data_IF_998365728142
#
_entry.id   IF_998365728142
#
_cell.length_a   1.000
_cell.length_b   1.000
_cell.length_c   1.000
_cell.angle_alpha   90.00
_cell.angle_beta   90.00
_cell.angle_gamma   90.00
#
_symmetry.space_group_name_H-M   'P 1'
#
loop_
_entity.id
_entity.type
_entity.pdbx_description
1 polymer ?
#
# COMPACT_ATOMS: atom_id res chain seq x y z
N UNK A 1 -21.06 32.22 59.16
CA UNK A 1 -19.66 31.27 59.19
C UNK A 1 -19.35 30.12 58.13
N UNK A 2 -18.52 30.74 57.74
CA UNK A 2 -17.57 29.96 56.79
C UNK A 2 -18.73 28.01 56.49
N UNK A 3 -18.56 27.69 55.58
CA UNK A 3 -18.21 26.37 55.13
C UNK A 3 -18.79 25.96 53.63
N UNK A 4 -16.84 25.85 53.30
CA UNK A 4 -16.29 25.64 52.17
C UNK A 4 -16.43 24.31 52.28
N UNK A 5 -17.85 23.89 50.90
CA UNK A 5 -17.52 22.45 50.43
C UNK A 5 -16.94 22.68 48.97
N UNK A 6 -15.91 22.63 48.98
CA UNK A 6 -14.78 22.39 48.00
C UNK A 6 -14.99 21.45 47.31
N UNK A 7 -16.20 20.67 46.44
CA UNK A 7 -16.23 19.80 45.58
C UNK A 7 -15.41 19.59 44.48
N UNK A 8 -14.31 19.21 44.43
CA UNK A 8 -13.24 18.95 43.35
C UNK A 8 -13.70 17.80 42.95
N UNK A 9 -14.48 17.45 42.04
CA UNK A 9 -15.28 16.34 41.18
C UNK A 9 -13.44 16.30 39.93
N UNK A 10 -12.50 15.48 40.42
CA UNK A 10 -11.63 15.48 39.12
C UNK A 10 -12.65 14.90 38.43
N UNK A 11 -13.18 15.21 37.32
CA UNK A 11 -13.54 14.61 36.09
C UNK A 11 -12.13 13.41 35.17
N UNK A 12 -11.88 12.60 36.25
CA UNK A 12 -11.82 11.66 35.02
C UNK A 12 -11.69 11.58 33.93
N UNK A 13 -10.82 12.48 33.51
CA UNK A 13 -10.18 12.20 31.70
C UNK A 13 -10.19 10.87 31.80
N UNK A 14 -11.11 9.72 31.49
CA UNK A 14 -11.14 8.40 30.74
C UNK A 14 -10.73 8.93 29.57
N UNK A 15 -9.20 9.30 29.40
CA UNK A 15 -8.92 8.88 28.01
C UNK A 15 -8.95 7.38 27.40
N UNK A 16 -10.02 7.17 26.78
CA UNK A 16 -10.65 6.13 25.83
C UNK A 16 -9.29 5.75 25.14
N UNK A 17 -8.23 5.96 25.14
CA UNK A 17 -7.52 4.86 24.71
C UNK A 17 -8.25 3.51 23.92
N UNK A 18 -9.55 4.04 22.92
CA UNK A 18 -9.79 3.44 22.01
C UNK A 18 -8.46 2.22 21.23
N UNK A 19 -8.99 1.15 22.17
CA UNK A 19 -7.96 -0.25 21.92
C UNK A 19 -8.76 -0.52 20.48
N UNK A 20 -8.91 0.39 18.98
CA UNK A 20 -9.33 -0.04 18.14
C UNK A 20 -8.58 -1.50 17.60
N UNK A 21 -9.70 -2.61 17.93
CA UNK A 21 -8.37 -3.84 17.46
C UNK A 21 -8.42 -3.46 16.12
N UNK A 22 -6.96 -4.01 15.70
CA UNK A 22 -6.19 -3.95 14.34
C UNK A 22 -7.26 -4.31 13.57
N UNK A 23 -7.67 -4.01 12.34
CA UNK A 23 -8.52 -4.90 10.95
C UNK A 23 -7.64 -5.95 10.63
N UNK A 24 -8.22 -7.41 10.64
CA UNK A 24 -7.34 -8.53 10.17
C UNK A 24 -7.05 -8.38 9.14
N UNK A 25 -5.38 -8.92 8.72
CA UNK A 25 -5.12 -8.87 7.05
C UNK A 25 -5.77 -9.73 6.36
N UNK A 26 -6.37 -8.97 5.21
CA UNK A 26 -7.17 -9.24 4.07
C UNK A 26 -8.40 -9.16 4.33
N UNK A 27 -9.03 -8.19 5.14
CA UNK A 27 -10.52 -8.02 5.44
C UNK A 27 -10.74 -6.91 5.01
N UNK A 28 -10.17 -6.20 4.17
CA UNK A 28 -10.16 -4.97 3.20
C UNK A 28 -11.24 -4.98 1.69
N UNK A 29 -12.24 -4.25 2.15
CA UNK A 29 -13.53 -4.33 1.18
C UNK A 29 -12.60 -3.35 0.06
N UNK A 30 -13.11 -3.92 -1.58
CA UNK A 30 -12.64 -3.23 -2.35
C UNK A 30 -11.35 -3.34 -2.81
N UNK A 31 -10.26 -3.93 -3.04
CA UNK A 31 -8.85 -4.43 -3.46
C UNK A 31 -8.55 -4.49 -4.52
N UNK A 32 -9.54 -5.61 -5.26
CA UNK A 32 -9.50 -5.16 -6.57
C UNK A 32 -9.88 -4.30 -7.14
N UNK A 33 -11.28 -3.46 -7.44
CA UNK A 33 -11.26 -2.26 -7.77
C UNK A 33 -10.72 -1.35 -8.06
N UNK A 34 -9.31 -1.09 -6.68
CA UNK A 34 -8.28 0.06 -6.47
C UNK A 34 -7.56 -0.42 -7.26
N UNK A 35 -7.32 -1.96 -7.24
CA UNK A 35 -5.96 -2.34 -8.51
C UNK A 35 -6.48 -1.77 -9.99
N UNK A 36 -7.65 -2.27 -9.89
CA UNK A 36 -7.93 -1.19 -11.38
C UNK A 36 -7.81 -0.33 -11.65
N UNK A 37 -8.71 0.54 -10.40
CA UNK A 37 -8.41 2.08 -10.72
C UNK A 37 -6.31 2.36 -10.75
N UNK A 38 -5.69 1.62 -10.15
CA UNK A 38 -4.42 1.85 -10.34
C UNK A 38 -3.93 1.66 -11.64
N UNK A 39 -4.67 0.36 -12.15
CA UNK A 39 -3.82 -0.12 -13.49
C UNK A 39 -4.26 1.16 -14.43
N UNK A 40 -5.76 1.86 -14.65
CA UNK A 40 -6.04 3.19 -15.49
C UNK A 40 -5.17 4.33 -15.39
N UNK A 41 -4.29 4.13 -14.24
CA UNK A 41 -3.55 5.52 -13.91
C UNK A 41 -2.15 5.35 -13.99
N UNK A 42 -1.75 4.02 -14.43
CA UNK A 42 -0.48 3.69 -14.55
C UNK A 42 0.65 4.99 -15.57
N UNK A 43 -0.16 5.45 -16.68
CA UNK A 43 0.84 6.41 -17.30
C UNK A 43 1.41 7.79 -16.58
N UNK A 44 0.24 7.93 -15.11
CA UNK A 44 1.23 9.20 -14.06
C UNK A 44 0.09 8.68 -12.91
N UNK A 45 0.69 8.06 -11.82
CA UNK A 45 0.13 7.92 -10.97
C UNK A 45 -0.27 9.01 -9.72
N UNK A 46 0.78 10.27 -9.68
CA UNK A 46 0.89 10.95 -9.17
C UNK A 46 -0.48 12.08 -9.72
N UNK A 47 -0.19 12.77 -10.57
CA UNK A 47 -1.36 13.15 -11.42
C UNK A 47 -2.38 12.77 -11.72
N UNK A 48 -3.06 11.75 -11.71
CA UNK A 48 -4.26 11.06 -11.30
C UNK A 48 -4.72 10.29 -10.12
N UNK A 49 -3.76 10.17 -9.07
CA UNK A 49 -4.05 9.38 -7.65
C UNK A 49 -4.48 10.29 -6.46
N UNK A 50 -3.72 11.42 -6.83
CA UNK A 50 -3.60 12.49 -5.50
C UNK A 50 -4.21 14.00 -5.81
N UNK A 51 -4.53 14.44 -4.71
CA UNK A 51 -4.89 15.83 -5.04
C UNK A 51 -3.76 16.40 -4.05
N UNK A 52 -3.51 17.72 -4.10
CA UNK A 52 -3.10 18.65 -3.29
C UNK A 52 -2.96 19.29 -2.34
N UNK A 53 -2.60 18.79 -1.05
CA UNK A 53 -3.84 19.66 0.37
C UNK A 53 -3.07 21.02 -0.06
N UNK A 54 -4.37 21.72 0.00
CA UNK A 54 -4.22 23.36 0.59
C UNK A 54 -3.81 23.62 2.15
N UNK A 55 -3.25 22.99 2.37
CA UNK A 55 -2.27 23.58 3.64
C UNK A 55 -0.60 23.85 3.39
N UNK A 56 -0.45 23.24 2.06
CA UNK A 56 0.90 23.66 1.78
C UNK A 56 2.07 24.72 2.58
N UNK A 57 2.99 23.58 2.47
CA UNK A 57 4.36 24.14 3.16
C UNK A 57 5.02 23.06 2.16
N UNK A 58 6.81 23.81 1.48
CA UNK A 58 7.18 23.01 0.60
C UNK A 58 7.62 21.61 0.73
N UNK A 59 7.59 21.16 2.60
CA UNK A 59 7.47 19.92 2.68
C UNK A 59 6.43 19.00 3.33
N UNK A 60 4.81 19.27 2.74
CA UNK A 60 3.76 18.86 3.04
C UNK A 60 3.08 17.93 1.51
N UNK A 61 2.45 17.24 1.83
CA UNK A 61 2.83 15.94 1.68
C UNK A 61 1.30 16.08 0.46
N UNK A 62 1.57 15.45 -0.92
CA UNK A 62 0.57 14.99 -1.58
C UNK A 62 -0.43 13.96 -0.97
N UNK A 63 -1.71 14.31 -0.55
CA UNK A 63 -3.34 13.11 -0.31
C UNK A 63 -3.85 12.32 -1.78
N UNK A 64 -3.84 11.22 -1.14
CA UNK A 64 -4.32 10.67 -1.95
C UNK A 64 -5.80 9.84 -2.31
N UNK A 65 -6.74 9.72 -3.35
CA UNK A 65 -7.97 10.36 -3.70
C UNK A 65 -8.51 8.69 -3.75
N UNK A 66 -7.82 7.71 -2.96
CA UNK A 66 -7.72 6.31 -3.21
C UNK A 66 -6.98 5.78 -2.14
N UNK A 67 -7.59 5.36 -1.05
CA UNK A 67 -7.13 4.49 0.30
C UNK A 67 -7.34 3.24 -0.05
N UNK A 68 -6.35 2.48 0.43
CA UNK A 68 -5.92 1.28 0.38
C UNK A 68 -6.10 0.58 1.81
N UNK A 69 -7.53 1.08 2.51
CA UNK A 69 -7.58 0.25 3.87
C UNK A 69 -6.68 1.27 4.93
N UNK A 70 -6.23 1.10 6.01
CA UNK A 70 -5.37 1.21 6.91
C UNK A 70 -4.00 1.59 5.90
N UNK A 71 -3.75 0.96 5.15
CA UNK A 71 -2.49 1.12 4.44
C UNK A 71 -1.92 2.01 4.16
N UNK A 72 -0.54 2.35 4.79
CA UNK A 72 -0.06 3.63 4.05
C UNK A 72 0.46 3.59 2.42
N UNK A 73 -0.15 4.59 1.86
CA UNK A 73 0.47 4.56 0.41
C UNK A 73 1.76 5.67 0.21
N UNK A 74 2.70 5.61 -0.71
CA UNK A 74 3.75 6.13 -0.65
C UNK A 74 3.77 6.75 -2.27
N UNK A 75 4.54 8.11 -2.38
CA UNK A 75 4.74 8.49 -3.71
C UNK A 75 6.00 9.16 -3.22
N UNK A 76 6.87 8.31 -4.26
CA UNK A 76 8.18 8.53 -4.61
C UNK A 76 8.79 9.02 -6.09
N UNK A 77 9.25 9.98 -6.39
CA UNK A 77 9.96 10.24 -7.36
C UNK A 77 11.06 10.32 -7.26
N UNK A 78 12.45 10.07 -8.47
CA UNK A 78 13.62 9.86 -8.73
C UNK A 78 14.07 10.96 -9.66
N UNK A 79 15.53 11.29 -9.07
CA UNK A 79 16.28 12.15 -10.52
C UNK A 79 15.49 11.39 -11.78
N UNK A 80 15.42 10.72 -11.85
CA UNK A 80 15.33 10.37 -13.84
C UNK A 80 13.91 10.22 -13.58
N UNK A 81 13.37 10.62 -13.06
CA UNK A 81 11.86 10.61 -13.28
C UNK A 81 10.82 9.59 -13.13
N UNK A 82 11.24 7.84 -12.43
CA UNK A 82 10.81 7.03 -12.56
C UNK A 82 10.11 7.29 -11.49
N UNK A 83 8.32 7.18 -11.56
CA UNK A 83 7.55 7.61 -10.69
C UNK A 83 7.19 6.08 -9.70
N UNK A 84 7.06 6.31 -8.73
CA UNK A 84 7.29 5.19 -7.39
C UNK A 84 6.18 5.10 -6.70
N UNK A 85 5.10 4.46 -7.11
CA UNK A 85 3.65 3.85 -6.29
C UNK A 85 4.11 2.52 -4.90
N UNK A 86 3.60 3.06 -3.69
CA UNK A 86 4.12 2.00 -2.59
C UNK A 86 3.36 1.89 -2.21
N UNK A 87 1.83 0.87 -1.58
CA UNK A 87 1.04 0.72 -0.76
C UNK A 87 1.72 -1.22 0.23
N UNK A 88 1.61 -0.41 1.18
CA UNK A 88 1.48 -1.32 2.21
C UNK A 88 0.28 -2.07 2.65
N UNK A 89 0.40 -3.30 2.49
CA UNK A 89 -1.01 -3.78 3.09
C UNK A 89 -1.16 -4.59 4.31
N UNK A 90 0.75 -5.02 4.64
CA UNK A 90 0.87 -4.71 5.77
C UNK A 90 1.47 -4.03 6.77
N UNK A 91 1.64 -3.74 7.97
CA UNK A 91 2.87 -3.11 8.95
C UNK A 91 2.20 -3.84 10.50
N UNK A 92 3.43 -3.86 11.42
CA UNK A 92 3.08 -4.27 12.65
C UNK A 92 1.92 -3.36 13.42
N UNK A 93 1.53 -2.08 13.18
CA UNK A 93 1.06 -1.39 13.59
C UNK A 93 -0.45 -1.00 13.10
N UNK A 94 -1.13 -1.49 11.72
CA UNK A 94 -2.28 -1.47 11.25
C UNK A 94 -3.07 -2.51 11.01
N UNK A 95 -2.52 -4.20 11.34
CA UNK A 95 -3.06 -5.12 10.67
C UNK A 95 -2.72 -6.22 11.89
N UNK A 96 -3.83 -6.80 12.21
CA UNK A 96 -3.79 -8.33 12.81
C UNK A 96 -3.59 -9.84 12.16
N UNK A 97 -3.17 -10.61 12.21
CA UNK A 97 -2.75 -11.92 11.77
C UNK A 97 -1.79 -13.00 12.03
N UNK A 98 -1.81 -13.96 11.85
CA UNK A 98 -0.85 -14.85 12.27
C UNK A 98 0.24 -15.28 10.68
N UNK A 99 1.59 -15.49 10.82
CA UNK A 99 2.15 -15.68 9.50
C UNK A 99 1.49 -16.61 8.73
N UNK A 100 0.65 -17.18 8.83
CA UNK A 100 -0.23 -17.77 7.72
C UNK A 100 -1.81 -16.95 7.03
N UNK A 101 -2.09 -16.24 7.62
CA UNK A 101 -2.90 -15.44 7.23
C UNK A 101 -1.91 -14.44 6.07
N UNK A 102 -0.79 -14.17 6.52
CA UNK A 102 -0.28 -13.16 6.06
C UNK A 102 0.30 -13.86 4.30
N UNK A 103 0.88 -15.10 4.55
CA UNK A 103 0.96 -15.77 3.25
C UNK A 103 -0.03 -16.07 2.34
N UNK A 104 -1.19 -16.62 3.51
CA UNK A 104 -2.80 -16.76 2.36
C UNK A 104 -3.00 -15.24 2.06
N UNK A 105 -3.22 -14.06 2.46
CA UNK A 105 -3.54 -12.69 1.85
C UNK A 105 -2.32 -12.31 0.58
N UNK A 106 -1.05 -12.54 0.43
CA UNK A 106 -0.12 -12.61 -0.09
C UNK A 106 -0.40 -13.49 -1.32
N UNK A 107 -0.76 -14.26 -1.05
CA UNK A 107 -1.52 -15.64 -2.42
C UNK A 107 -2.54 -14.60 -3.25
N UNK A 108 -3.28 -14.84 -2.17
CA UNK A 108 -4.88 -13.91 -2.63
C UNK A 108 -4.47 -12.34 -3.90
N UNK A 109 -3.99 -11.82 -3.26
CA UNK A 109 -2.86 -10.60 -3.83
C UNK A 109 -2.33 -10.94 -4.83
N UNK A 110 -1.54 -11.85 -5.33
CA UNK A 110 -0.67 -12.46 -5.98
C UNK A 110 -1.49 -12.70 -7.66
N UNK A 111 -3.13 -13.39 -7.30
CA UNK A 111 -3.93 -14.06 -8.19
C UNK A 111 -4.77 -12.67 -8.29
N UNK A 112 -5.12 -11.64 -7.93
CA UNK A 112 -5.64 -10.86 -8.49
C UNK A 112 -4.94 -9.77 -9.40
N UNK A 113 -3.63 -9.65 -9.25
CA UNK A 113 -2.88 -8.98 -9.73
C UNK A 113 -3.26 -9.57 -11.04
N UNK A 114 -2.55 -11.00 -11.27
CA UNK A 114 -2.47 -11.77 -12.57
C UNK A 114 -4.15 -11.94 -13.02
N UNK A 115 -5.08 -11.43 -12.60
CA UNK A 115 -6.14 -11.43 -12.87
C UNK A 115 -6.02 -10.04 -13.76
N UNK A 116 -5.78 -9.12 -12.82
CA UNK A 116 -6.28 -8.02 -13.60
C UNK A 116 -5.06 -7.40 -14.72
N UNK A 117 -4.09 -8.02 -14.71
CA UNK A 117 -2.82 -8.07 -15.68
C UNK A 117 -2.74 -8.64 -17.17
N UNK A 118 -3.24 -10.12 -16.78
CA UNK A 118 -3.15 -11.22 -17.70
C UNK A 118 -2.66 -10.94 -19.28
N UNK A 119 -3.23 -9.55 -19.78
CA UNK A 119 -3.19 -9.98 -21.12
C UNK A 119 -2.15 -8.38 -21.46
N UNK A 120 -1.51 -8.30 -20.59
CA UNK A 120 -0.63 -6.61 -20.55
C UNK A 120 1.15 -7.18 -19.65
N UNK A 121 0.98 -8.23 -18.78
CA UNK A 121 2.06 -8.50 -17.76
C UNK A 121 2.10 -10.33 -17.98
N UNK A 122 3.41 -10.28 -17.59
CA UNK A 122 3.48 -11.87 -17.20
C UNK A 122 4.39 -11.42 -15.92
N UNK A 123 4.80 -12.66 -14.99
CA UNK A 123 4.81 -12.67 -13.76
C UNK A 123 6.30 -14.00 -13.34
N UNK A 124 7.20 -13.35 -12.72
CA UNK A 124 8.07 -14.72 -12.22
C UNK A 124 7.84 -14.17 -11.02
N UNK A 125 7.92 -15.55 -9.90
CA UNK A 125 8.08 -15.90 -8.63
C UNK A 125 9.22 -16.41 -8.11
N UNK A 126 10.19 -15.65 -6.77
CA UNK A 126 11.10 -16.20 -6.12
C UNK A 126 10.18 -16.03 -4.12
N UNK A 127 10.61 -17.52 -3.84
CA UNK A 127 9.83 -17.82 -2.78
C UNK A 127 11.45 -18.81 -2.01
N UNK A 128 11.44 -18.17 -1.07
CA UNK A 128 12.57 -18.16 0.19
C UNK A 128 11.96 -18.50 1.68
N UNK A 129 12.73 -19.19 2.68
CA UNK A 129 11.87 -19.25 3.83
C UNK A 129 11.47 -17.71 4.44
N UNK A 130 12.34 -16.58 4.05
CA UNK A 130 11.95 -15.50 4.55
C UNK A 130 11.76 -14.38 3.85
N UNK A 131 11.73 -14.72 2.54
CA UNK A 131 10.70 -13.26 1.88
C UNK A 131 10.10 -14.14 0.23
N UNK A 132 8.97 -13.43 0.54
CA UNK A 132 8.60 -14.23 -0.94
C UNK A 132 8.60 -12.69 -2.02
N UNK A 133 8.41 -12.73 -3.08
CA UNK A 133 8.37 -11.74 -4.26
C UNK A 133 7.76 -12.59 -5.43
N UNK A 134 6.64 -11.62 -6.21
CA UNK A 134 6.29 -11.58 -7.35
C UNK A 134 6.41 -10.66 -8.01
N UNK A 135 7.14 -10.86 -9.31
CA UNK A 135 7.83 -9.50 -10.09
C UNK A 135 6.78 -9.59 -11.22
N UNK A 136 5.89 -8.90 -11.41
CA UNK A 136 5.38 -8.46 -13.20
C UNK A 136 5.95 -7.35 -13.70
N UNK A 137 5.95 -8.20 -15.30
CA UNK A 137 6.64 -6.90 -16.40
C UNK A 137 5.92 -6.96 -17.22
N UNK A 138 6.19 -6.27 -18.75
CA UNK A 138 5.67 -6.52 -19.32
C UNK A 138 5.62 -8.18 -20.73
N UNK A 139 4.68 -8.60 -21.65
CA UNK A 139 4.77 -9.80 -22.18
C UNK A 139 5.91 -9.58 -23.03
N UNK A 140 6.97 -10.06 -23.30
CA UNK A 140 7.74 -10.25 -24.54
C UNK A 140 8.98 -9.44 -24.19
N UNK A 141 8.97 -8.62 -22.63
CA UNK A 141 9.84 -8.34 -22.56
C UNK A 141 10.87 -8.44 -20.98
N UNK A 142 12.39 -8.06 -20.61
CA UNK A 142 12.81 -8.22 -19.87
C UNK A 142 11.94 -7.55 -18.34
N UNK A 143 11.91 -7.56 -17.40
CA UNK A 143 11.59 -6.71 -16.51
C UNK A 143 12.29 -5.39 -15.97
N UNK A 144 13.61 -5.37 -16.33
CA UNK A 144 14.74 -4.00 -17.05
C UNK A 144 14.20 -3.38 -17.96
N UNK A 145 13.82 -3.96 -18.75
CA UNK A 145 13.22 -2.84 -20.09
C UNK A 145 11.92 -2.21 -19.87
N UNK A 146 11.22 -3.22 -18.82
CA UNK A 146 9.69 -3.10 -18.59
C UNK A 146 8.80 -1.53 -18.67
N UNK A 147 8.50 -0.98 -19.22
CA UNK A 147 8.31 0.53 -18.83
C UNK A 147 7.37 0.84 -17.32
N UNK A 148 6.49 -0.49 -16.69
CA UNK A 148 5.87 -0.35 -15.96
C UNK A 148 6.39 -1.97 -15.44
N UNK A 149 7.15 -2.14 -13.97
CA UNK A 149 7.26 -3.23 -13.40
C UNK A 149 6.53 -2.92 -11.75
N UNK A 150 5.73 -4.24 -11.46
CA UNK A 150 4.88 -4.67 -10.14
C UNK A 150 5.91 -5.30 -9.64
N UNK A 151 5.76 -5.25 -7.87
CA UNK A 151 6.52 -5.63 -7.14
C UNK A 151 5.81 -6.30 -6.36
N UNK A 152 4.77 -7.15 -5.47
CA UNK A 152 4.16 -7.72 -4.60
C UNK A 152 5.87 -8.41 -3.93
N UNK A 153 6.10 -7.95 -2.51
CA UNK A 153 7.00 -8.19 -1.94
C UNK A 153 6.56 -8.48 -0.37
N UNK A 154 7.36 -9.22 0.29
CA UNK A 154 6.87 -9.84 1.81
C UNK A 154 8.11 -10.12 2.21
N UNK A 155 8.31 -9.23 3.73
CA UNK A 155 9.86 -9.53 4.10
C UNK A 155 9.31 -10.38 5.82
N UNK A 156 9.30 -11.26 6.46
CA UNK A 156 9.11 -11.62 7.39
C UNK A 156 10.28 -11.72 8.50
N UNK A 157 11.56 -10.58 8.32
CA UNK A 157 12.27 -10.07 9.29
C UNK A 157 11.35 -10.23 10.49
N UNK A 158 12.32 -10.45 11.60
CA UNK A 158 11.74 -10.86 13.55
C UNK A 158 10.27 -11.03 13.36
N UNK A 159 9.59 -11.95 12.61
CA UNK A 159 8.18 -12.13 12.92
C UNK A 159 7.30 -11.01 13.18
N UNK A 160 7.67 -9.97 11.85
CA UNK A 160 7.13 -8.92 11.85
C UNK A 160 6.54 -8.65 10.25
N UNK A 161 5.78 -9.45 9.77
CA UNK A 161 5.04 -9.48 8.66
C UNK A 161 5.06 -8.14 7.69
N UNK A 162 5.16 -7.82 6.85
CA UNK A 162 5.52 -6.91 5.84
C UNK A 162 4.82 -7.19 4.68
N UNK A 163 3.90 -6.70 3.82
CA UNK A 163 3.10 -6.83 2.60
C UNK A 163 3.36 -5.53 1.50
N UNK A 164 4.19 -5.60 0.87
CA UNK A 164 4.09 -4.37 -0.22
C UNK A 164 4.12 -4.44 -1.57
N UNK A 165 2.85 -3.86 -2.11
CA UNK A 165 3.16 -3.74 -3.75
C UNK A 165 3.59 -2.54 -3.79
N UNK A 166 4.38 -2.44 -4.95
CA UNK A 166 5.30 -1.25 -5.24
C UNK A 166 5.05 -1.54 -6.66
N UNK A 167 4.61 -0.21 -7.38
CA UNK A 167 4.53 -0.04 -9.16
C UNK A 167 5.40 1.23 -9.46
N UNK A 168 6.06 0.95 -9.97
CA UNK A 168 7.72 1.15 -10.66
C UNK A 168 6.76 1.55 -12.48
N UNK A 169 6.81 3.41 -12.98
CA UNK A 169 6.84 3.12 -14.25
C UNK A 169 8.07 4.48 -14.64
N UNK A 170 8.56 3.79 -15.83
CA UNK A 170 9.67 4.41 -16.63
C UNK A 170 9.11 5.25 -17.06
N UNK A 171 10.10 6.67 -17.51
CA UNK A 171 9.68 8.06 -18.39
C UNK A 171 10.15 8.05 -19.73
N UNK A 172 10.86 6.79 -20.22
CA UNK A 172 11.33 6.46 -21.51
C UNK A 172 10.50 5.62 -22.14
N UNK A 173 9.43 4.99 -21.28
CA UNK A 173 8.70 4.02 -22.05
C UNK A 173 7.18 4.30 -22.24
N UNK A 174 6.67 3.95 -23.19
CA UNK A 174 5.13 4.00 -23.48
C UNK A 174 4.87 2.92 -22.86
N UNK A 175 3.87 3.36 -21.92
CA UNK A 175 2.87 2.83 -20.92
C UNK A 175 2.12 1.67 -22.45
N UNK A 176 1.72 0.42 -22.04
CA UNK A 176 1.19 -0.06 -22.80
C UNK A 176 0.04 0.56 -23.05
N UNK A 177 -1.19 0.79 -24.29
CA UNK A 177 -2.76 0.47 -23.68
C UNK A 177 -3.14 -0.30 -23.10
N UNK A 178 -3.36 -0.45 -21.59
CA UNK A 178 -3.94 -1.60 -20.81
C UNK A 178 -5.28 -1.53 -21.14
#
# INVERSE_FOLDING_TARGET
MRNIFLLLLLSVSTYFSNGQERPKIGSEKGVKEKLWKIKKSLPDFKKNLVVKDRLYTEEDKYDVKMEMGDGIILFEEDEDKQQTLIIRFSGPYFFSGSIADFKQYYVQLGEMLKEIFKNTLTADEVKTEKKWEMTFWEIGKKSYESPVTIKLKTDWFMNKPEIQLVFFTHPSGKVPKL
#
